data_IF_261151335737
#
_entry.id   IF_261151335737
#
_cell.length_a   1.000
_cell.length_b   1.000
_cell.length_c   1.000
_cell.angle_alpha   90.00
_cell.angle_beta   90.00
_cell.angle_gamma   90.00
#
_symmetry.space_group_name_H-M   'P 1'
#
loop_
_entity.id
_entity.type
_entity.pdbx_description
1 polymer ?
#
# COMPACT_ATOMS: atom_id res chain seq x y z
N UNK A 1 -15.71 6.04 -13.23
CA UNK A 1 -15.17 7.42 -12.39
C UNK A 1 -14.15 6.69 -11.65
N UNK A 2 -13.82 5.84 -10.96
CA UNK A 2 -12.70 5.46 -10.17
C UNK A 2 -11.03 5.74 -11.43
N UNK A 3 -11.27 5.53 -12.16
CA UNK A 3 -9.84 5.25 -13.32
C UNK A 3 -9.62 6.88 -13.05
N UNK A 4 -10.26 8.20 -13.56
CA UNK A 4 -10.56 9.21 -12.99
C UNK A 4 -9.48 9.69 -12.13
N UNK A 5 -10.13 9.29 -10.76
CA UNK A 5 -9.46 9.28 -9.52
C UNK A 5 -8.16 9.28 -9.15
N UNK A 6 -8.00 7.82 -9.86
CA UNK A 6 -7.07 7.28 -9.55
C UNK A 6 -5.39 7.91 -10.41
N UNK A 7 -6.13 8.13 -11.40
CA UNK A 7 -5.03 9.05 -12.60
C UNK A 7 -4.85 10.56 -12.14
N UNK A 8 -5.62 11.19 -11.43
CA UNK A 8 -5.48 12.33 -10.94
C UNK A 8 -4.90 12.41 -9.52
N UNK A 9 -5.10 11.48 -8.38
CA UNK A 9 -4.42 11.09 -7.48
C UNK A 9 -3.04 10.34 -8.01
N UNK A 10 -3.23 10.05 -8.78
CA UNK A 10 -1.40 9.61 -9.34
C UNK A 10 -0.23 10.15 -9.72
N UNK A 11 -1.36 11.54 -10.34
CA UNK A 11 -0.59 12.70 -11.19
C UNK A 11 0.00 13.86 -9.69
N UNK A 12 -0.93 14.49 -9.01
CA UNK A 12 -0.54 14.93 -7.53
C UNK A 12 0.52 14.29 -6.82
N UNK A 13 0.59 12.74 -6.65
CA UNK A 13 1.64 12.13 -5.83
C UNK A 13 2.89 12.11 -6.48
N UNK A 14 2.82 12.05 -7.79
CA UNK A 14 4.10 12.38 -8.48
C UNK A 14 4.72 14.08 -8.12
N UNK A 15 3.36 14.78 -8.36
CA UNK A 15 3.94 16.00 -8.28
C UNK A 15 4.32 16.55 -7.26
N UNK A 16 3.64 16.25 -6.00
CA UNK A 16 4.31 16.20 -4.46
C UNK A 16 5.53 15.32 -3.67
N UNK A 17 5.94 13.98 -4.69
CA UNK A 17 7.30 14.16 -4.76
C UNK A 17 8.44 13.97 -5.38
N UNK A 18 7.83 14.82 -6.35
CA UNK A 18 9.21 16.48 -7.03
C UNK A 18 8.58 17.47 -6.13
N UNK A 19 8.15 17.97 -5.52
CA UNK A 19 8.06 19.00 -4.58
C UNK A 19 9.10 18.87 -3.29
N UNK A 20 9.00 17.36 -2.80
CA UNK A 20 9.55 16.75 -2.11
C UNK A 20 11.04 16.70 -2.23
N UNK A 21 11.59 16.06 -3.07
CA UNK A 21 12.62 16.05 -3.78
C UNK A 21 13.48 17.24 -3.90
N UNK A 22 12.76 18.66 -4.37
CA UNK A 22 13.17 19.63 -4.00
C UNK A 22 13.32 20.51 -3.11
N UNK A 23 13.05 20.05 -2.19
CA UNK A 23 12.75 20.72 -0.55
C UNK A 23 13.90 19.69 -0.06
N UNK A 24 13.85 18.72 -0.57
CA UNK A 24 15.54 17.89 0.16
C UNK A 24 16.93 18.86 -0.51
N UNK A 25 16.62 18.74 -1.59
CA UNK A 25 17.94 19.06 -2.59
C UNK A 25 17.97 20.42 -1.79
N UNK A 26 17.14 21.25 -2.08
CA UNK A 26 17.12 22.80 -1.17
C UNK A 26 17.81 22.89 0.16
N UNK A 27 17.06 22.53 0.78
CA UNK A 27 17.43 22.53 2.23
C UNK A 27 18.87 21.64 2.79
N UNK A 28 18.98 20.74 2.19
CA UNK A 28 20.04 19.42 3.13
C UNK A 28 19.98 19.03 4.35
N UNK A 29 18.23 19.03 4.43
CA UNK A 29 17.82 18.75 5.56
C UNK A 29 17.78 16.93 5.81
N UNK A 30 18.11 16.49 6.49
CA UNK A 30 17.48 14.25 6.42
C UNK A 30 16.46 14.09 7.13
N UNK A 31 15.83 14.81 7.45
CA UNK A 31 14.53 14.73 7.96
C UNK A 31 13.26 15.22 7.62
N UNK A 32 12.43 15.09 7.06
CA UNK A 32 11.28 15.69 6.51
C UNK A 32 10.44 16.70 7.84
N UNK A 33 10.70 16.48 8.89
CA UNK A 33 9.90 17.14 10.29
C UNK A 33 11.23 18.18 9.98
N UNK A 34 12.03 17.82 9.87
CA UNK A 34 12.98 18.96 9.88
C UNK A 34 12.66 20.14 8.83
N UNK A 35 12.73 19.63 7.97
CA UNK A 35 12.18 20.32 6.39
C UNK A 35 11.06 20.82 6.54
N UNK A 36 9.99 20.31 7.28
CA UNK A 36 8.99 21.19 7.59
C UNK A 36 8.90 22.21 8.65
N UNK A 37 9.96 21.91 9.74
CA UNK A 37 10.21 23.27 10.53
C UNK A 37 10.74 24.35 9.81
N UNK A 38 11.95 23.87 8.91
CA UNK A 38 12.55 25.05 8.34
C UNK A 38 11.79 25.80 7.38
N UNK A 39 10.81 25.61 6.50
CA UNK A 39 10.43 26.00 6.07
C UNK A 39 8.48 26.54 6.51
N UNK A 40 7.72 25.75 7.45
CA UNK A 40 7.03 26.05 7.75
C UNK A 40 6.16 26.50 9.43
N UNK A 41 7.54 26.17 9.97
CA UNK A 41 7.81 26.78 11.43
C UNK A 41 7.19 25.06 12.44
N UNK A 42 7.23 25.48 13.75
CA UNK A 42 7.19 24.37 14.51
C UNK A 42 5.54 23.69 14.81
N UNK A 43 4.56 24.34 14.54
CA UNK A 43 3.01 24.06 14.87
C UNK A 43 3.22 23.19 13.91
N UNK A 44 3.21 23.69 12.07
CA UNK A 44 3.28 22.89 10.99
C UNK A 44 3.87 21.15 10.90
N UNK A 45 5.31 21.93 11.53
CA UNK A 45 6.42 20.45 11.78
C UNK A 45 5.36 19.13 12.48
N UNK A 46 5.29 19.65 13.96
CA UNK A 46 4.21 18.95 14.82
C UNK A 46 3.20 18.00 14.54
N UNK A 47 2.54 18.55 13.19
CA UNK A 47 1.09 18.61 12.69
C UNK A 47 1.44 17.25 12.10
N UNK A 48 2.45 17.68 10.73
CA UNK A 48 2.80 16.62 9.90
C UNK A 48 3.55 15.29 10.30
N UNK A 49 4.09 15.54 11.52
CA UNK A 49 4.65 14.06 12.64
C UNK A 49 3.54 13.75 12.76
N UNK A 50 2.45 14.06 13.50
CA UNK A 50 1.65 13.84 13.92
C UNK A 50 0.74 12.81 12.85
N UNK A 51 1.05 13.72 11.66
CA UNK A 51 0.11 12.91 10.29
C UNK A 51 1.04 11.79 10.09
N UNK A 52 2.33 11.82 10.01
CA UNK A 52 2.85 10.47 9.66
C UNK A 52 2.71 9.32 10.67
N UNK A 53 2.52 9.49 11.62
CA UNK A 53 2.62 8.69 12.69
C UNK A 53 0.85 7.93 12.88
N UNK A 54 0.40 8.87 12.38
CA UNK A 54 -1.52 8.23 12.70
C UNK A 54 -1.42 7.16 11.33
N UNK A 55 -0.51 7.96 10.25
CA UNK A 55 -0.75 6.92 8.82
C UNK A 55 -0.11 5.90 9.08
N UNK A 56 1.03 5.89 9.67
CA UNK A 56 1.68 5.16 9.59
C UNK A 56 1.36 3.88 10.58
N UNK A 57 0.41 4.14 11.67
CA UNK A 57 -0.03 3.36 12.86
C UNK A 57 -1.38 2.59 12.41
N UNK A 58 -2.13 3.32 11.72
CA UNK A 58 -3.36 2.58 10.61
C UNK A 58 -2.98 1.84 9.54
N UNK A 59 -2.30 2.16 9.17
CA UNK A 59 -1.11 1.53 7.96
C UNK A 59 -1.19 -0.28 8.60
N UNK A 60 -0.05 -0.16 9.69
CA UNK A 60 0.63 -1.37 10.52
C UNK A 60 -1.03 -2.18 10.90
N UNK A 61 -1.93 -1.65 11.24
CA UNK A 61 -3.25 -2.18 11.90
C UNK A 61 -4.00 -2.91 10.65
N UNK A 62 -4.32 -1.71 9.16
CA UNK A 62 -4.91 -2.62 7.91
C UNK A 62 -3.83 -3.84 7.96
N UNK A 63 -3.11 -3.67 7.94
CA UNK A 63 -2.20 -4.65 7.39
C UNK A 63 -2.21 -6.26 8.43
N UNK A 64 -2.56 -6.00 9.76
CA UNK A 64 -2.59 -7.34 10.45
C UNK A 64 -3.70 -7.80 10.60
N UNK A 65 -5.03 -6.45 10.57
CA UNK A 65 -6.31 -7.08 9.75
C UNK A 65 -6.56 -7.94 8.74
N UNK A 66 -5.64 -7.23 7.75
CA UNK A 66 -5.50 -7.85 6.16
C UNK A 66 -5.44 -9.67 6.09
N UNK A 67 -3.92 -9.31 6.96
CA UNK A 67 -3.36 -10.75 7.02
C UNK A 67 -4.25 -11.63 7.74
N UNK A 68 -5.21 -11.54 9.06
CA UNK A 68 -6.10 -12.21 9.80
C UNK A 68 -8.01 -12.43 8.81
N UNK A 69 -7.47 -11.28 8.09
CA UNK A 69 -8.80 -11.85 6.93
C UNK A 69 -8.51 -13.07 5.97
N UNK A 70 -7.55 -13.25 5.42
CA UNK A 70 -6.72 -13.83 4.96
C UNK A 70 -6.48 -15.08 4.79
N UNK A 71 -5.71 -15.69 6.00
CA UNK A 71 -5.99 -16.91 6.79
C UNK A 71 -7.38 -17.30 7.32
N UNK A 72 -8.10 -16.40 7.37
CA UNK A 72 -9.92 -16.59 7.95
C UNK A 72 -10.29 -17.70 6.94
N UNK A 73 -10.32 -16.62 5.55
CA UNK A 73 -10.38 -17.25 4.20
C UNK A 73 -10.01 -18.68 3.61
N UNK A 74 -8.42 -19.00 4.02
CA UNK A 74 -7.82 -20.34 3.77
C UNK A 74 -8.76 -21.11 4.86
N UNK A 75 -8.85 -20.81 5.93
CA UNK A 75 -9.18 -21.68 6.63
C UNK A 75 -10.70 -22.20 6.39
N UNK A 76 -11.13 -21.24 6.15
CA UNK A 76 -12.67 -21.34 6.11
C UNK A 76 -13.29 -22.34 4.58
N UNK A 77 -12.67 -22.06 3.45
CA UNK A 77 -12.73 -23.10 2.64
C UNK A 77 -11.83 -23.91 3.03
N UNK A 78 -10.78 -24.36 3.69
CA UNK A 78 -10.67 -26.19 3.97
C UNK A 78 -11.88 -26.63 4.98
N UNK A 79 -12.10 -27.99 4.06
CA UNK A 79 -12.87 -28.87 5.29
C UNK A 79 -12.19 -29.65 6.00
N UNK A 80 -10.95 -29.68 5.87
CA UNK A 80 -9.64 -30.39 6.95
C UNK A 80 -9.39 -29.19 8.08
N UNK A 81 -9.66 -28.42 8.21
CA UNK A 81 -9.07 -27.44 9.21
C UNK A 81 -10.02 -27.59 10.78
N UNK A 82 -9.03 -27.73 11.79
CA UNK A 82 -9.48 -27.94 13.26
C UNK A 82 -10.99 -26.60 13.42
N UNK A 83 -12.06 -27.59 14.08
CA UNK A 83 -13.12 -26.46 14.14
C UNK A 83 -12.61 -25.01 15.23
N UNK A 84 -11.54 -25.59 16.22
CA UNK A 84 -11.18 -24.22 16.98
C UNK A 84 -10.26 -23.22 15.87
N UNK A 85 -9.91 -23.44 14.59
CA UNK A 85 -9.02 -22.10 14.10
C UNK A 85 -10.16 -22.00 13.01
N UNK A 86 -11.37 -22.54 13.03
CA UNK A 86 -13.04 -22.03 12.12
C UNK A 86 -13.25 -20.48 12.42
N UNK A 87 -12.98 -20.80 14.02
CA UNK A 87 -13.53 -19.85 14.93
C UNK A 87 -12.81 -18.58 15.32
N UNK A 88 -13.73 -17.23 15.29
CA UNK A 88 -12.80 -16.20 15.24
C UNK A 88 -11.99 -15.51 16.17
N UNK A 89 -11.68 -16.70 17.40
CA UNK A 89 -11.39 -16.63 18.39
C UNK A 89 -9.94 -17.17 18.09
N UNK A 90 -9.64 -18.39 17.09
CA UNK A 90 -8.84 -19.49 16.67
C UNK A 90 -8.01 -18.40 15.63
N UNK A 91 -9.01 -17.43 14.74
CA UNK A 91 -8.17 -16.84 13.63
C UNK A 91 -7.90 -15.43 14.47
N UNK A 92 -8.05 -15.14 15.82
CA UNK A 92 -7.47 -14.13 16.31
C UNK A 92 -5.81 -14.38 17.13
N UNK A 93 -5.89 -15.37 17.28
CA UNK A 93 -5.11 -16.03 18.10
C UNK A 93 -3.48 -16.54 16.74
N UNK A 94 -4.07 -16.98 15.62
CA UNK A 94 -3.21 -17.28 15.03
C UNK A 94 -2.73 -15.97 14.29
N UNK A 95 -3.34 -15.13 13.79
CA UNK A 95 -3.11 -13.74 13.83
C UNK A 95 -1.74 -13.18 14.32
N UNK A 96 -2.70 -13.29 16.01
CA UNK A 96 -1.46 -12.56 16.97
C UNK A 96 0.14 -13.28 16.99
N UNK A 97 0.04 -14.43 16.66
CA UNK A 97 0.84 -15.68 16.74
C UNK A 97 1.88 -15.27 15.38
N UNK A 98 1.13 -15.15 14.29
CA UNK A 98 1.81 -15.07 12.87
C UNK A 98 2.35 -13.38 13.11
N UNK A 99 1.71 -12.21 13.49
CA UNK A 99 2.26 -11.06 13.92
C UNK A 99 3.56 -10.94 14.80
N UNK A 100 3.10 -11.76 15.76
CA UNK A 100 4.70 -11.87 16.92
C UNK A 100 5.96 -12.67 15.99
N UNK A 101 5.31 -13.77 15.43
CA UNK A 101 6.70 -14.54 14.87
C UNK A 101 7.02 -14.79 13.46
N UNK A 102 6.13 -13.89 12.29
CA UNK A 102 6.56 -13.27 11.16
C UNK A 102 6.61 -11.73 10.80
N UNK A 103 5.89 -11.00 11.37
CA UNK A 103 5.35 -9.80 11.30
C UNK A 103 6.89 -9.05 12.16
N UNK A 104 6.65 -9.35 13.32
CA UNK A 104 7.57 -8.52 14.27
C UNK A 104 8.58 -8.86 13.96
N UNK A 105 9.40 -9.96 13.66
CA UNK A 105 11.05 -10.57 13.66
C UNK A 105 11.41 -9.98 12.24
N UNK A 106 10.90 -9.20 11.11
CA UNK A 106 10.96 -8.68 10.04
C UNK A 106 11.09 -7.11 10.34
N UNK A 107 10.57 -6.19 11.74
CA UNK A 107 10.66 -5.43 11.67
C UNK A 107 12.76 -4.88 12.14
N UNK A 108 13.21 -6.34 12.48
CA UNK A 108 14.08 -6.29 13.36
C UNK A 108 15.50 -5.80 12.70
N UNK A 109 15.74 -6.55 11.32
CA UNK A 109 16.92 -6.54 10.64
C UNK A 109 17.15 -4.82 9.84
N UNK A 110 18.09 -4.22 10.79
CA UNK A 110 18.90 -3.27 10.56
C UNK A 110 19.26 -2.74 9.43
N UNK A 111 19.71 -3.90 8.57
CA UNK A 111 20.21 -3.71 7.41
C UNK A 111 18.71 -3.35 6.59
N UNK A 112 19.13 -2.08 5.97
CA UNK A 112 17.93 -1.65 4.66
C UNK A 112 18.24 -2.70 3.23
N UNK A 113 19.42 -2.77 2.88
CA UNK A 113 20.04 -3.79 1.69
C UNK A 113 18.79 -5.21 1.45
N UNK A 114 18.70 -5.97 2.98
CA UNK A 114 18.06 -6.82 2.49
C UNK A 114 16.53 -7.05 2.39
N UNK A 115 16.24 -5.93 2.62
CA UNK A 115 14.53 -5.17 3.11
C UNK A 115 14.07 -5.03 1.32
N UNK A 116 15.65 -4.57 0.47
CA UNK A 116 15.17 -4.00 -0.96
C UNK A 116 14.88 -4.97 -1.65
N UNK A 117 15.98 -6.50 -1.36
CA UNK A 117 15.16 -7.63 -1.97
C UNK A 117 14.16 -7.95 -1.77
N UNK A 118 13.42 -8.12 -0.83
CA UNK A 118 12.12 -8.47 -0.20
C UNK A 118 11.29 -7.95 -0.48
N UNK A 119 11.13 -6.62 -0.72
CA UNK A 119 10.23 -5.70 -1.39
C UNK A 119 10.63 -5.63 -2.91
N UNK A 120 11.76 -5.87 -3.79
CA UNK A 120 11.63 -6.46 -5.36
C UNK A 120 10.64 -7.80 -5.36
N UNK A 121 10.88 -8.62 -4.91
CA UNK A 121 10.41 -10.14 -4.45
C UNK A 121 8.74 -9.99 -4.50
N UNK A 122 8.75 -9.09 -3.55
CA UNK A 122 6.98 -8.79 -3.04
C UNK A 122 6.16 -8.17 -4.34
N UNK A 123 6.96 -6.94 -4.66
CA UNK A 123 6.07 -6.61 -6.40
C UNK A 123 6.12 -7.45 -7.42
N UNK A 124 7.26 -8.52 -7.37
CA UNK A 124 6.83 -9.36 -8.97
C UNK A 124 5.67 -10.39 -8.41
N UNK A 125 5.38 -10.75 -7.14
CA UNK A 125 3.83 -11.58 -6.44
C UNK A 125 2.69 -10.33 -6.46
N UNK A 126 2.96 -9.14 -6.63
CA UNK A 126 1.70 -8.14 -6.75
C UNK A 126 1.86 -8.40 -8.55
N UNK A 127 2.29 -8.06 -9.19
CA UNK A 127 2.52 -8.09 -10.40
C UNK A 127 1.86 -9.78 -10.99
N UNK A 128 2.38 -10.76 -10.36
CA UNK A 128 1.68 -12.14 -10.77
C UNK A 128 0.14 -12.32 -10.18
N UNK A 129 -0.17 -11.78 -9.11
CA UNK A 129 -1.31 -11.77 -8.83
C UNK A 129 -2.43 -10.68 -9.47
N UNK A 130 -2.17 -9.69 -10.27
CA UNK A 130 -2.85 -9.26 -10.87
C UNK A 130 -3.18 -9.73 -12.62
N UNK A 131 -1.95 -10.53 -12.98
CA UNK A 131 -2.19 -11.52 -13.86
C UNK A 131 -3.15 -12.57 -13.82
N UNK A 132 -2.98 -13.26 -12.58
CA UNK A 132 -4.27 -14.46 -11.74
C UNK A 132 -5.64 -13.25 -12.23
N UNK A 133 -6.03 -12.36 -11.89
CA UNK A 133 -7.33 -11.98 -11.85
C UNK A 133 -7.50 -11.63 -13.09
N UNK A 134 -6.20 -10.98 -14.10
CA UNK A 134 -6.94 -10.73 -15.46
C UNK A 134 -7.42 -11.50 -16.50
N UNK A 135 -6.23 -13.08 -16.05
CA UNK A 135 -6.73 -14.20 -16.61
C UNK A 135 -7.84 -14.81 -16.13
N UNK A 136 -8.69 -14.90 -14.80
CA UNK A 136 -9.60 -15.30 -14.54
C UNK A 136 -10.51 -14.80 -14.60
N UNK A 137 -10.70 -13.48 -15.00
CA UNK A 137 -11.72 -12.60 -15.19
C UNK A 137 -12.11 -12.68 -17.03
N UNK A 138 -10.62 -12.89 -17.67
CA UNK A 138 -11.02 -13.82 -19.27
C UNK A 138 -11.11 -14.73 -19.35
N UNK A 139 -12.09 -15.92 -18.45
CA UNK A 139 -11.86 -17.26 -18.42
C UNK A 139 -13.17 -17.39 -18.35
N UNK A 140 -13.81 -16.92 -16.69
CA UNK A 140 -14.78 -17.42 -16.57
C UNK A 140 -15.84 -15.86 -16.33
N UNK A 141 -15.32 -14.73 -16.11
CA UNK A 141 -16.32 -13.18 -15.12
C UNK A 141 -17.06 -12.66 -16.95
N UNK A 142 -15.71 -12.87 -18.16
CA UNK A 142 -16.10 -11.85 -19.69
C UNK A 142 -16.98 -12.87 -20.21
N UNK A 143 -16.66 -14.52 -20.35
CA UNK A 143 -18.14 -14.96 -20.87
C UNK A 143 -19.53 -14.98 -20.55
N UNK A 144 -19.62 -14.69 -19.08
CA UNK A 144 -20.82 -15.22 -18.09
C UNK A 144 -21.66 -13.80 -18.50
N UNK A 145 -20.38 -12.33 -18.08
CA UNK A 145 -20.93 -10.99 -18.17
C UNK A 145 -21.42 -10.08 -19.66
N UNK A 146 -20.41 -11.13 -20.69
CA UNK A 146 -20.59 -9.90 -22.12
C UNK A 146 -21.86 -9.76 -22.60
N UNK A 147 -23.20 -10.60 -22.24
CA UNK A 147 -24.38 -10.60 -22.55
C UNK A 147 -25.10 -9.43 -21.63
N UNK A 148 -24.23 -8.38 -20.68
CA UNK A 148 -25.16 -7.95 -19.64
C UNK A 148 -24.42 -6.32 -19.57
N UNK A 149 -23.39 -5.94 -20.42
CA UNK A 149 -22.95 -5.06 -20.71
C UNK A 149 -24.24 -3.75 -21.33
N UNK A 150 -24.61 -3.39 -20.51
CA UNK A 150 -25.32 -1.78 -20.48
C UNK A 150 -24.57 -0.65 -20.38
N UNK A 151 -23.97 0.17 -21.50
CA UNK A 151 -23.70 1.07 -21.86
C UNK A 151 -24.42 2.27 -21.27
N UNK A 152 -25.73 1.90 -20.93
CA UNK A 152 -26.98 3.07 -20.24
C UNK A 152 -27.57 3.17 -18.60
N UNK A 153 -28.19 4.06 -18.31
CA UNK A 153 -28.43 3.81 -17.29
C UNK A 153 -29.61 3.04 -16.99
N UNK A 154 -29.34 1.97 -16.94
CA UNK A 154 -30.59 0.96 -16.66
C UNK A 154 -30.32 0.17 -15.02
N UNK A 155 -31.54 0.39 -14.37
CA UNK A 155 -31.14 -0.33 -12.79
C UNK A 155 -30.42 -1.73 -12.59
N UNK A 156 -31.11 -2.45 -13.81
CA UNK A 156 -30.46 -3.79 -13.92
C UNK A 156 -29.49 -4.03 -14.33
N UNK A 157 -28.23 -3.61 -14.98
CA UNK A 157 -27.02 -3.68 -15.21
C UNK A 157 -26.59 -4.02 -14.32
N UNK A 158 -25.39 -5.11 -13.97
CA UNK A 158 -24.57 -5.83 -12.97
C UNK A 158 -23.38 -4.97 -13.04
N UNK A 159 -22.60 -4.02 -13.83
CA UNK A 159 -21.48 -3.59 -14.21
C UNK A 159 -22.36 -1.97 -14.30
N UNK A 160 -22.38 -1.07 -13.69
CA UNK A 160 -22.09 0.46 -14.04
C UNK A 160 -20.73 0.89 -13.87
N UNK A 161 -20.57 1.78 -15.17
CA UNK A 161 -18.84 2.67 -14.93
C UNK A 161 -19.17 3.80 -15.12
N UNK A 162 -20.61 4.50 -14.80
CA UNK A 162 -20.57 5.53 -14.24
C UNK A 162 -21.44 5.87 -13.07
N UNK A 163 -21.41 5.92 -11.74
CA UNK A 163 -21.77 6.08 -10.74
C UNK A 163 -21.84 7.54 -10.47
N UNK A 164 -22.73 8.49 -10.07
CA UNK A 164 -23.02 9.75 -9.67
C UNK A 164 -23.40 10.00 -8.29
N UNK A 165 -23.18 10.83 -7.41
CA UNK A 165 -23.32 10.89 -6.26
C UNK A 165 -22.30 10.55 -4.85
N UNK A 166 -23.15 10.45 -4.03
CA UNK A 166 -22.04 10.28 -2.75
C UNK A 166 -21.19 8.66 -2.71
N UNK A 167 -22.00 7.83 -3.82
CA UNK A 167 -20.98 6.35 -4.04
C UNK A 167 -20.03 6.25 -4.44
N UNK A 168 -19.80 7.79 -5.39
CA UNK A 168 -18.43 7.92 -6.42
C UNK A 168 -17.21 7.98 -5.28
N UNK A 169 -17.65 9.00 -4.56
CA UNK A 169 -16.91 9.63 -3.38
C UNK A 169 -16.08 8.18 -2.27
N UNK A 170 -17.06 7.55 -1.83
CA UNK A 170 -16.52 6.55 -0.82
C UNK A 170 -15.18 5.28 -1.10
N UNK A 171 -14.59 5.82 -2.16
CA UNK A 171 -13.60 4.66 -2.50
C UNK A 171 -12.51 5.96 -2.48
N UNK A 172 -12.78 7.01 -2.55
CA UNK A 172 -11.79 8.10 -2.68
C UNK A 172 -10.85 8.06 -1.83
N UNK A 173 -11.51 7.83 -0.69
CA UNK A 173 -10.57 7.64 0.82
C UNK A 173 -9.85 6.69 0.87
N UNK A 174 -9.85 5.30 0.47
CA UNK A 174 -8.87 4.27 0.21
C UNK A 174 -7.86 4.49 -0.84
N UNK A 175 -8.51 5.43 -2.31
CA UNK A 175 -6.66 5.96 -3.12
C UNK A 175 -6.74 6.54 -2.29
N UNK A 176 -6.84 8.04 -1.59
CA UNK A 176 -5.66 8.60 -1.04
C UNK A 176 -4.87 8.29 -0.02
N UNK A 177 -5.33 7.10 0.75
CA UNK A 177 -4.55 6.14 1.65
C UNK A 177 -3.70 5.14 1.06
N UNK A 178 -4.17 4.58 -0.01
CA UNK A 178 -3.06 3.86 -0.73
C UNK A 178 -1.80 4.46 -1.52
N UNK A 179 -1.92 5.69 -1.52
CA UNK A 179 -1.04 6.35 -2.68
C UNK A 179 -0.08 7.30 -1.86
N UNK A 180 -0.49 7.32 -0.02
CA UNK A 180 0.33 7.91 0.72
C UNK A 180 1.83 7.16 0.90
N UNK A 181 2.64 7.96 0.56
CA UNK A 181 4.09 7.69 0.12
C UNK A 181 5.15 8.21 1.31
N UNK A 182 4.90 8.10 2.92
CA UNK A 182 5.34 8.67 3.82
C UNK A 182 7.30 8.06 3.83
N UNK A 183 7.02 7.28 3.24
CA UNK A 183 8.81 7.23 3.25
C UNK A 183 9.81 7.51 2.11
N UNK A 184 8.86 8.29 1.45
CA UNK A 184 9.87 8.85 -0.18
C UNK A 184 10.45 9.79 0.15
N UNK A 185 10.37 10.59 1.23
CA UNK A 185 11.64 11.28 1.54
C UNK A 185 13.15 11.14 1.91
N UNK A 186 12.77 10.18 2.68
CA UNK A 186 13.99 8.83 3.60
C UNK A 186 14.78 8.00 2.50
N UNK A 187 13.70 7.58 1.95
CA UNK A 187 14.10 6.73 0.12
C UNK A 187 15.09 7.97 -0.41
N UNK A 188 14.59 9.25 -0.44
CA UNK A 188 15.66 10.13 -1.20
C UNK A 188 16.87 10.13 -0.92
N UNK A 189 17.01 10.25 0.26
CA UNK A 189 18.41 10.50 1.01
C UNK A 189 19.26 9.20 0.74
N UNK A 190 18.87 7.79 0.95
CA UNK A 190 18.90 6.60 0.48
C UNK A 190 19.54 6.48 -0.69
N UNK A 191 19.50 6.95 -1.75
CA UNK A 191 19.61 6.89 -3.28
C UNK A 191 21.07 7.22 -3.09
N UNK A 192 21.78 6.22 -4.05
CA UNK A 192 23.31 6.14 -4.31
C UNK A 192 23.65 7.89 -5.14
N UNK A 193 22.94 8.02 -6.18
CA UNK A 193 23.32 9.09 -7.48
C UNK A 193 21.97 9.82 -7.05
N UNK A 194 22.04 11.00 -5.70
CA UNK A 194 20.82 12.17 -5.57
C UNK A 194 21.07 13.22 -6.32
N UNK A 195 20.05 13.13 -7.63
CA UNK A 195 19.63 14.07 -8.18
C UNK A 195 17.94 14.11 -8.71
N UNK A 196 17.24 15.22 -8.17
CA UNK A 196 16.28 15.46 -8.30
C UNK A 196 15.28 14.77 -9.58
N UNK A 197 15.95 14.98 -10.64
CA UNK A 197 15.80 14.21 -12.26
C UNK A 197 15.75 12.66 -12.00
N UNK A 198 16.58 12.37 -11.16
CA UNK A 198 16.87 10.73 -11.45
C UNK A 198 15.77 10.54 -10.49
N UNK A 199 15.58 10.89 -8.87
CA UNK A 199 14.50 10.58 -7.98
C UNK A 199 12.88 10.79 -8.67
N UNK A 200 12.65 12.33 -9.32
CA UNK A 200 11.37 12.33 -9.42
C UNK A 200 10.81 11.12 -10.84
N UNK A 201 12.09 10.91 -11.74
CA UNK A 201 11.56 9.51 -12.73
C UNK A 201 11.42 8.41 -12.07
N UNK A 202 12.41 7.73 -11.41
CA UNK A 202 12.09 6.56 -10.74
C UNK A 202 10.74 6.45 -9.85
N UNK A 203 10.44 7.47 -9.15
CA UNK A 203 9.46 7.94 -8.43
C UNK A 203 7.97 7.63 -9.64
N UNK A 204 8.36 8.57 -10.27
CA UNK A 204 7.01 7.99 -11.61
C UNK A 204 7.05 7.38 -12.10
N UNK A 205 8.28 6.55 -12.57
CA UNK A 205 7.78 5.01 -13.09
C UNK A 205 7.05 4.28 -12.25
N UNK A 206 7.62 4.29 -10.91
CA UNK A 206 6.88 3.62 -9.83
C UNK A 206 5.76 3.41 -9.70
N UNK A 207 5.19 4.49 -9.20
CA UNK A 207 3.56 5.66 -9.65
C UNK A 207 2.91 5.14 -10.51
N UNK A 208 3.91 5.10 -11.96
CA UNK A 208 2.86 4.67 -13.14
C UNK A 208 2.65 3.13 -12.93
N UNK A 209 3.46 2.37 -12.57
CA UNK A 209 3.52 0.87 -12.40
C UNK A 209 2.18 1.12 -11.51
N UNK A 210 2.42 0.93 -9.96
CA UNK A 210 1.25 0.89 -8.96
C UNK A 210 -0.32 1.32 -9.65
N UNK A 211 -0.21 3.14 -10.78
CA UNK A 211 -1.86 2.96 -11.45
C UNK A 211 -1.30 1.87 -12.26
N UNK A 212 -1.02 1.42 -12.92
CA UNK A 212 -1.40 -0.04 -14.10
C UNK A 212 -2.18 -1.20 -13.20
N UNK A 213 -0.90 -1.18 -12.17
CA UNK A 213 -1.74 -2.32 -11.39
C UNK A 213 -3.12 -2.33 -11.16
N UNK A 214 -3.27 -1.12 -10.55
CA UNK A 214 -4.57 -0.36 -9.67
C UNK A 214 -5.82 -0.68 -10.58
N UNK A 215 -5.58 0.12 -12.15
CA UNK A 215 -6.41 0.24 -12.82
C UNK A 215 -6.93 -1.16 -13.54
N UNK A 216 -5.62 -2.30 -13.58
CA UNK A 216 -6.27 -3.35 -14.26
C UNK A 216 -6.87 -4.33 -13.02
N UNK A 217 -6.83 -4.10 -12.23
CA UNK A 217 -7.31 -5.26 -10.89
C UNK A 217 -8.48 -4.18 -10.30
N UNK A 218 -9.14 -2.91 -10.69
CA UNK A 218 -10.28 -2.35 -10.57
C UNK A 218 -10.78 -2.95 -11.91
N UNK A 219 -10.46 -2.46 -13.02
CA UNK A 219 -11.06 -3.18 -14.23
C UNK A 219 -11.85 -4.62 -14.17
N UNK A 220 -10.72 -5.41 -14.46
CA UNK A 220 -11.04 -6.78 -14.40
C UNK A 220 -11.71 -7.04 -13.11
N UNK A 221 -11.22 -6.89 -11.62
CA UNK A 221 -11.98 -7.64 -10.56
C UNK A 221 -12.98 -6.94 -10.40
N UNK A 222 -13.63 -5.83 -10.81
CA UNK A 222 -15.11 -5.46 -11.31
C UNK A 222 -16.18 -6.19 -12.77
N UNK A 223 -15.42 -6.72 -13.84
CA UNK A 223 -15.71 -7.49 -14.20
C UNK A 223 -16.27 -8.67 -14.34
N UNK A 224 -15.18 -8.89 -12.85
CA UNK A 224 -15.75 -10.27 -12.48
C UNK A 224 -16.47 -10.55 -11.33
N UNK A 225 -17.16 -10.04 -10.66
CA UNK A 225 -17.98 -9.80 -9.55
C UNK A 225 -18.88 -8.47 -9.88
N UNK A 226 -18.60 -7.92 -10.69
CA UNK A 226 -19.63 -6.40 -10.71
C UNK A 226 -20.10 -6.05 -9.38
N UNK A 227 -21.52 -5.79 -8.84
CA UNK A 227 -21.72 -4.97 -7.74
C UNK A 227 -21.41 -5.68 -6.50
N UNK A 228 -21.44 -7.06 -6.80
CA UNK A 228 -20.90 -8.22 -5.45
C UNK A 228 -19.29 -7.81 -4.82
N UNK A 229 -18.85 -6.90 -5.79
CA UNK A 229 -17.34 -6.78 -4.86
C UNK A 229 -17.69 -5.39 -3.61
N UNK A 230 -17.41 -6.62 -2.42
CA UNK A 230 -17.27 -5.81 -1.03
C UNK A 230 -16.16 -6.37 -0.39
N UNK A 231 -15.46 -4.95 0.09
CA UNK A 231 -14.25 -4.63 0.42
C UNK A 231 -12.58 -5.45 -0.35
N UNK A 232 -12.38 -6.77 0.09
CA UNK A 232 -10.61 -6.90 -0.70
C UNK A 232 -11.33 -7.92 -1.36
N UNK A 233 -11.21 -7.56 -3.22
CA UNK A 233 -11.08 -8.76 -3.99
C UNK A 233 -11.00 -9.70 -3.85
N UNK A 234 -9.00 -10.10 -3.33
CA UNK A 234 -8.98 -10.76 -3.12
C UNK A 234 -9.55 -12.22 -2.35
N UNK A 235 -10.28 -11.70 -1.40
CA UNK A 235 -11.14 -12.73 -0.45
C UNK A 235 -12.14 -13.18 -0.95
N UNK A 236 -12.50 -12.57 -2.09
CA UNK A 236 -13.92 -13.22 -3.12
C UNK A 236 -13.74 -14.33 -4.01
N UNK A 237 -12.15 -14.40 -4.28
CA UNK A 237 -11.54 -16.10 -4.74
C UNK A 237 -11.79 -17.09 -3.82
N UNK A 238 -11.80 -18.52 -4.29
CA UNK A 238 -12.06 -19.31 -3.56
C UNK A 238 -10.24 -20.05 -3.60
N UNK A 239 -9.27 -19.82 -2.64
CA UNK A 239 -7.91 -20.30 -2.66
C UNK A 239 -7.85 -21.72 -3.19
N UNK A 240 -9.01 -22.87 -2.15
CA UNK A 240 -8.34 -24.03 -2.52
C UNK A 240 -9.01 -25.03 -3.53
N UNK A 241 -9.81 -24.32 -4.85
CA UNK A 241 -10.42 -24.70 -5.90
C UNK A 241 -9.30 -24.45 -7.18
N UNK A 242 -8.74 -23.27 -6.45
CA UNK A 242 -7.80 -22.98 -8.23
C UNK A 242 -6.05 -22.41 -7.38
N UNK A 243 -5.40 -23.48 -7.77
CA UNK A 243 -4.00 -23.43 -7.06
C UNK A 243 -3.42 -21.86 -7.63
N UNK A 244 -3.46 -21.05 -8.68
CA UNK A 244 -3.03 -19.90 -9.04
C UNK A 244 -3.64 -19.15 -7.87
N UNK A 245 -4.89 -18.97 -7.36
CA UNK A 245 -4.87 -17.93 -6.00
C UNK A 245 -4.68 -18.40 -5.19
N UNK A 246 -3.92 -19.59 -4.49
CA UNK A 246 -3.47 -19.94 -3.76
C UNK A 246 -2.06 -19.39 -3.87
N UNK A 247 -1.33 -19.25 -4.75
CA UNK A 247 -0.22 -18.57 -5.18
C UNK A 247 -0.17 -17.38 -4.60
N UNK A 248 -1.08 -16.38 -5.14
CA UNK A 248 -1.48 -15.24 -5.57
C UNK A 248 -1.54 -14.82 -3.45
N UNK A 249 -2.72 -15.79 -3.15
CA UNK A 249 -2.89 -15.31 -1.71
C UNK A 249 -1.21 -15.18 -0.71
N UNK A 250 -0.54 -16.42 -1.18
CA UNK A 250 1.33 -16.04 -0.36
C UNK A 250 1.74 -15.26 -0.76
N UNK A 251 1.42 -14.76 -2.44
CA UNK A 251 2.32 -13.50 -2.61
C UNK A 251 1.82 -12.23 -2.13
N UNK A 252 0.40 -12.24 -1.81
CA UNK A 252 -0.20 -10.95 -0.90
C UNK A 252 0.28 -11.02 0.56
N UNK A 253 0.18 -11.84 0.94
CA UNK A 253 0.68 -12.36 2.60
C UNK A 253 2.08 -11.63 2.50
N UNK A 254 3.44 -11.83 1.90
CA UNK A 254 4.21 -12.04 1.77
C UNK A 254 4.76 -10.10 1.84
N UNK A 255 4.07 -9.74 0.75
CA UNK A 255 3.68 -8.19 0.19
C UNK A 255 3.38 -7.67 1.58
N UNK A 256 2.35 -7.84 2.82
CA UNK A 256 1.65 -7.50 3.65
C UNK A 256 2.88 -7.30 4.70
N UNK A 257 3.15 -8.43 4.87
CA UNK A 257 4.71 -8.50 5.74
C UNK A 257 5.78 -7.06 5.77
N UNK A 258 6.33 -7.40 4.14
CA UNK A 258 6.92 -6.30 3.77
C UNK A 258 6.58 -5.13 4.11
N UNK A 259 5.31 -4.97 3.87
CA UNK A 259 4.55 -3.25 3.56
C UNK A 259 4.84 -3.03 5.35
N UNK A 260 4.92 -3.78 5.85
CA UNK A 260 4.27 -3.52 7.40
C UNK A 260 6.08 -3.17 8.50
N UNK A 261 7.29 -3.48 8.07
CA UNK A 261 8.35 -3.67 8.47
C UNK A 261 8.84 -2.29 7.49
N UNK A 262 8.37 -1.79 6.05
CA UNK A 262 8.96 -0.64 5.78
C UNK A 262 8.04 0.69 6.26
N UNK A 263 6.99 0.44 6.62
CA UNK A 263 6.00 1.12 7.20
C UNK A 263 6.15 1.91 8.60
N UNK A 264 6.81 0.77 9.20
CA UNK A 264 7.18 0.92 11.42
C UNK A 264 8.22 1.38 11.71
N UNK A 265 9.25 1.72 10.28
CA UNK A 265 10.30 2.50 10.71
C UNK A 265 10.37 3.79 10.22
N UNK A 266 9.67 4.60 9.64
CA UNK A 266 9.50 6.04 9.64
C UNK A 266 8.12 6.57 10.16
N UNK A 267 7.39 5.50 11.11
CA UNK A 267 6.55 6.01 11.65
C UNK A 267 7.13 6.00 13.11
N UNK A 268 7.98 5.23 13.46
CA UNK A 268 9.21 5.09 15.04
C UNK A 268 9.64 6.49 15.00
N UNK A 269 10.77 6.93 13.43
CA UNK A 269 11.13 8.06 13.96
C UNK A 269 10.54 9.73 14.46
N UNK A 270 9.41 10.16 14.07
CA UNK A 270 8.85 11.00 14.44
C UNK A 270 8.66 11.20 16.20
N UNK A 271 7.85 9.48 16.39
CA UNK A 271 7.29 9.14 17.62
C UNK A 271 9.03 9.73 18.66
N UNK A 272 10.10 9.06 18.37
CA UNK A 272 11.24 9.50 19.54
C UNK A 272 11.97 11.12 19.30
N UNK A 273 11.59 12.22 17.77
CA UNK A 273 11.75 13.23 17.79
C UNK A 273 10.84 13.95 18.84
N UNK A 274 9.49 13.51 19.19
CA UNK A 274 8.39 13.76 19.81
C UNK A 274 9.28 13.65 21.20
N UNK A 275 9.18 12.25 21.56
CA UNK A 275 9.81 12.23 22.74
C UNK A 275 10.91 12.85 23.46
N UNK A 276 11.84 12.97 22.81
CA UNK A 276 13.10 13.71 23.18
C UNK A 276 12.86 14.66 22.87
N UNK A 277 11.66 15.72 22.51
CA UNK A 277 12.03 16.90 22.46
C UNK A 277 12.84 17.49 21.00
N UNK A 278 12.45 18.40 20.43
CA UNK A 278 13.16 18.80 19.29
C UNK A 278 14.54 18.93 19.70
N UNK A 279 15.39 18.55 20.09
CA UNK A 279 16.72 18.75 20.11
C UNK A 279 17.48 18.23 19.05
N UNK A 280 17.22 18.84 17.53
CA UNK A 280 18.06 18.70 16.61
C UNK A 280 18.95 19.61 16.93
N UNK A 281 20.10 19.20 17.61
CA UNK A 281 21.15 19.73 17.15
C UNK A 281 21.75 19.86 15.54
N UNK A 282 21.38 21.04 15.07
CA UNK A 282 21.98 21.38 13.77
C UNK A 282 23.56 20.48 13.78
N UNK A 283 23.34 19.93 12.58
CA UNK A 283 25.36 19.78 12.45
C UNK A 283 26.18 20.93 11.86
N UNK A 284 26.44 21.68 13.17
CA UNK A 284 27.36 22.76 12.85
C UNK A 284 28.56 21.82 12.11
N UNK A 285 28.87 22.39 10.61
CA UNK A 285 29.47 21.77 9.54
C UNK A 285 30.87 20.41 10.70
N UNK A 286 31.33 19.69 10.18
CA UNK A 286 32.98 19.17 9.78
C UNK A 286 32.88 18.69 8.60
N UNK A 287 33.69 20.04 8.33
CA UNK A 287 34.25 19.83 6.56
C UNK A 287 35.08 18.16 6.97
N UNK A 288 35.27 17.47 5.82
CA UNK A 288 36.95 17.44 5.50
C UNK A 288 36.15 16.27 4.21
N UNK A 289 36.35 16.68 3.38
CA UNK A 289 37.12 15.96 1.72
C UNK A 289 38.73 14.55 2.23
N UNK A 290 38.55 13.73 1.67
CA UNK A 290 39.50 13.77 0.49
C UNK A 290 38.79 13.70 -0.74
#
# INVERSE_FOLDING_TARGET
MALVYLAVITSLTIYSMYALGLAAQRSQIRTFEGVALALLGRGFALFAAGVRIFHGFSACVAYVISVGDIFRNIISSSDSAPQFLRESTGNRLLTALVWLCAMMPLVIPKHIDSLRYFSTFAVSFMIYFVLVIVVHSCTHGLPDNIHKISVSKDDDAPVVLFNSGNKAIEGLGVFMFAYVSINSYEVYWDMTDRTLTRFTLASGLGMMLCFLLYAMVSFFGYMDFGRKVDGSILLMYDPLQEPEVMVAYVGVLSKLCASYSLLFMPAAMPFTTLLGGMRMSCPTGSTALP
#
